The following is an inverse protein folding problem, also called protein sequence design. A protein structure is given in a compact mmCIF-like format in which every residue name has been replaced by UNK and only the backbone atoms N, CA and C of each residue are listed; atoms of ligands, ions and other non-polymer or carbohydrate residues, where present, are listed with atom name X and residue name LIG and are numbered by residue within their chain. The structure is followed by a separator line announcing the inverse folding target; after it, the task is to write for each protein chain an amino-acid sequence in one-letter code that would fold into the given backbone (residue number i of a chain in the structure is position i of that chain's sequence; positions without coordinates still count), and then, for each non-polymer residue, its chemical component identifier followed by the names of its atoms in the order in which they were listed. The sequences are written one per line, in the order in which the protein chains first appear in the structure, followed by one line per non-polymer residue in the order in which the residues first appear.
data_IF_354088735284
#
_entry.id   IF_354088735284
#
_cell.length_a   1.000
_cell.length_b   1.000
_cell.length_c   1.000
_cell.angle_alpha   90.00
_cell.angle_beta   90.00
_cell.angle_gamma   90.00
#
_symmetry.space_group_name_H-M   'P 1'
#
loop_
_entity.id
_entity.type
_entity.pdbx_description
1 polymer ?
#
# COMPACT_ATOMS: atom_id res chain seq x y z
N UNK A 1 3.28 -7.70 15.78
CA UNK A 1 3.31 -7.12 14.23
C UNK A 1 2.87 -4.94 14.94
N UNK A 2 2.85 -4.48 13.95
CA UNK A 2 2.47 -3.02 14.38
C UNK A 2 0.97 -2.83 14.07
N UNK A 3 0.20 -2.25 14.62
CA UNK A 3 -1.08 -1.93 15.07
C UNK A 3 -2.29 -1.48 13.67
N UNK A 4 -3.22 -2.28 13.17
CA UNK A 4 -3.77 -2.01 11.93
C UNK A 4 -2.54 -2.39 10.68
N UNK A 5 -1.59 -2.92 10.89
CA UNK A 5 -1.31 -3.20 9.81
C UNK A 5 -1.33 -5.00 9.07
N UNK A 6 -1.98 -4.93 8.24
CA UNK A 6 -2.33 -6.68 7.39
C UNK A 6 -1.26 -6.92 5.86
N UNK A 7 -0.72 -7.32 6.23
CA UNK A 7 -0.23 -8.41 4.77
C UNK A 7 -1.12 -9.54 4.13
N UNK A 8 -1.36 -9.67 3.06
CA UNK A 8 -1.65 -10.49 2.27
C UNK A 8 -1.52 -10.41 0.70
N UNK A 9 -1.16 -12.20 0.48
CA UNK A 9 -0.40 -11.79 -0.95
C UNK A 9 -0.31 -13.59 -1.34
N UNK A 10 0.06 -14.18 -2.27
CA UNK A 10 0.32 -15.13 -2.75
C UNK A 10 1.07 -14.98 -3.96
N UNK A 11 1.73 -15.77 -4.47
CA UNK A 11 2.34 -15.69 -5.70
C UNK A 11 1.92 -17.04 -6.51
N UNK A 12 2.18 -16.94 -7.91
CA UNK A 12 2.15 -18.12 -8.44
C UNK A 12 3.71 -17.98 -9.39
N UNK A 13 3.90 -18.89 -10.27
CA UNK A 13 5.03 -19.71 -11.42
C UNK A 13 4.56 -20.80 -12.16
N UNK A 14 4.63 -20.37 -13.63
CA UNK A 14 4.33 -21.27 -14.43
C UNK A 14 5.45 -21.64 -15.37
N UNK A 15 6.10 -22.33 -16.01
CA UNK A 15 7.38 -22.53 -16.45
C UNK A 15 6.59 -23.68 -17.72
N UNK A 16 6.76 -23.58 -18.98
CA UNK A 16 6.91 -25.09 -19.42
C UNK A 16 7.65 -24.69 -20.78
N UNK A 17 8.25 -25.79 -20.94
CA UNK A 17 9.52 -25.91 -22.04
C UNK A 17 9.17 -27.19 -22.62
N UNK A 18 9.57 -26.46 -24.22
CA UNK A 18 9.05 -28.01 -25.19
C UNK A 18 10.16 -28.08 -26.10
N UNK A 19 11.03 -28.36 -26.38
CA UNK A 19 11.82 -29.06 -27.37
C UNK A 19 11.20 -29.61 -28.61
N UNK A 20 10.96 -28.41 -30.03
CA UNK A 20 10.47 -28.60 -31.12
C UNK A 20 10.89 -29.61 -32.29
N UNK A 21 12.53 -29.79 -31.82
CA UNK A 21 13.50 -30.51 -32.70
C UNK A 21 14.76 -30.13 -32.13
N UNK A 22 15.74 -30.63 -32.77
CA UNK A 22 16.91 -30.85 -32.22
C UNK A 22 17.77 -29.33 -31.99
N UNK A 23 16.80 -28.52 -32.98
CA UNK A 23 17.66 -26.96 -32.54
C UNK A 23 17.13 -26.59 -32.50
N UNK A 24 15.65 -26.75 -31.75
CA UNK A 24 14.48 -25.39 -31.40
C UNK A 24 14.63 -25.79 -30.11
N UNK A 25 14.14 -25.17 -29.32
CA UNK A 25 13.61 -24.82 -28.33
C UNK A 25 12.69 -23.67 -27.53
N UNK A 26 11.17 -24.00 -27.14
CA UNK A 26 10.76 -22.60 -26.84
C UNK A 26 10.41 -22.71 -25.20
N UNK A 27 10.36 -22.13 -25.00
CA UNK A 27 9.95 -21.98 -23.23
C UNK A 27 8.68 -20.42 -23.11
N UNK A 28 7.85 -20.89 -22.39
CA UNK A 28 6.56 -20.11 -21.66
C UNK A 28 7.03 -19.49 -20.29
N UNK A 29 7.46 -18.72 -20.01
CA UNK A 29 7.19 -18.65 -18.43
C UNK A 29 5.66 -17.37 -18.07
N UNK A 30 5.16 -17.71 -16.71
CA UNK A 30 4.42 -16.92 -16.09
C UNK A 30 4.58 -16.38 -14.79
N UNK A 31 4.79 -15.31 -14.14
CA UNK A 31 4.81 -15.51 -12.69
C UNK A 31 3.92 -14.30 -12.21
N UNK A 32 3.77 -14.03 -11.13
CA UNK A 32 2.49 -12.64 -10.34
C UNK A 32 2.85 -13.03 -8.88
N UNK A 33 2.86 -12.08 -8.28
CA UNK A 33 2.53 -12.01 -7.01
C UNK A 33 1.64 -10.81 -6.11
N UNK A 34 0.22 -10.85 -6.42
CA UNK A 34 -0.93 -9.91 -6.14
C UNK A 34 -0.74 -9.95 -4.27
N UNK A 35 -0.66 -8.74 -4.30
CA UNK A 35 -0.85 -8.23 -2.96
C UNK A 35 -1.06 -7.55 -2.34
N UNK A 36 -1.48 -7.17 -1.41
CA UNK A 36 -2.61 -6.04 -0.45
C UNK A 36 -1.49 -5.91 1.07
N UNK A 37 -2.05 -4.91 1.58
CA UNK A 37 -0.90 -4.03 2.45
C UNK A 37 -1.62 -3.00 3.04
N UNK A 38 -1.50 -3.39 4.30
CA UNK A 38 -1.99 -2.43 5.44
C UNK A 38 -0.85 -1.54 5.71
N UNK A 39 -0.22 -0.50 6.46
CA UNK A 39 0.89 0.03 6.66
C UNK A 39 0.63 1.12 7.24
N UNK A 40 1.55 1.03 8.10
CA UNK A 40 2.01 2.62 9.24
C UNK A 40 2.75 3.71 7.69
N UNK A 41 2.72 4.98 7.87
CA UNK A 41 3.24 5.95 6.65
C UNK A 41 4.30 5.48 7.04
N UNK A 42 5.61 5.71 6.16
CA UNK A 42 6.56 5.58 5.98
C UNK A 42 7.33 7.24 5.72
N UNK A 43 6.50 7.94 5.16
CA UNK A 43 6.58 9.27 5.38
C UNK A 43 6.63 10.49 6.30
N UNK A 44 5.70 10.09 7.21
CA UNK A 44 5.27 10.67 8.45
C UNK A 44 5.68 10.00 9.46
N UNK A 45 7.06 10.37 10.25
CA UNK A 45 7.65 9.51 10.82
C UNK A 45 6.88 10.30 12.10
N UNK A 46 6.37 10.00 13.11
CA UNK A 46 6.17 11.11 14.50
C UNK A 46 7.40 11.43 14.78
N UNK A 47 7.51 12.99 15.33
CA UNK A 47 8.44 13.30 16.09
C UNK A 47 9.00 12.67 17.37
N UNK A 48 9.77 12.73 18.24
CA UNK A 48 10.25 12.72 19.58
C UNK A 48 8.80 13.42 20.59
N UNK A 49 8.81 14.70 19.91
CA UNK A 49 8.23 15.49 21.01
C UNK A 49 6.27 14.56 20.64
N UNK A 50 6.39 14.02 19.55
CA UNK A 50 4.72 13.36 19.12
C UNK A 50 4.81 11.96 19.56
N UNK A 51 5.70 11.26 19.84
CA UNK A 51 5.85 9.73 20.70
C UNK A 51 5.81 10.41 22.29
N UNK A 52 6.62 11.69 22.81
CA UNK A 52 6.31 11.68 24.21
C UNK A 52 5.03 12.07 24.40
N UNK A 53 4.02 13.28 23.86
CA UNK A 53 2.94 13.02 23.77
C UNK A 53 2.29 12.24 23.64
N UNK A 54 1.61 11.12 23.06
CA UNK A 54 1.35 9.80 22.83
C UNK A 54 0.90 9.19 24.13
N UNK A 55 2.52 9.00 24.56
CA UNK A 55 2.51 8.31 26.00
C UNK A 55 1.98 8.62 26.84
N UNK A 56 1.84 9.99 27.01
CA UNK A 56 1.39 11.15 28.20
C UNK A 56 -0.11 11.34 27.87
N UNK A 57 -0.64 10.68 26.66
CA UNK A 57 -1.83 11.49 26.78
C UNK A 57 -2.99 10.04 26.09
N UNK A 58 -2.44 9.27 25.79
CA UNK A 58 -3.16 7.78 25.47
C UNK A 58 -2.34 6.57 25.80
N UNK A 59 -0.98 6.93 27.05
CA UNK A 59 -0.73 5.63 27.28
C UNK A 59 -0.29 4.30 25.94
N UNK A 60 0.20 5.07 25.04
CA UNK A 60 0.68 4.45 23.90
C UNK A 60 2.11 4.77 22.99
N UNK A 61 2.84 4.24 23.49
CA UNK A 61 4.53 4.71 23.15
C UNK A 61 5.50 3.53 22.81
N UNK A 62 4.87 2.26 22.63
CA UNK A 62 4.88 1.77 22.08
C UNK A 62 5.35 1.48 20.24
N UNK A 63 6.46 0.93 19.78
CA UNK A 63 7.08 0.83 18.14
C UNK A 63 5.71 0.21 17.27
N UNK A 64 4.88 -0.35 18.24
CA UNK A 64 3.59 -1.02 17.48
C UNK A 64 2.36 -0.04 16.97
N UNK A 65 2.72 1.20 17.94
CA UNK A 65 2.08 2.22 17.51
C UNK A 65 1.68 2.86 15.72
N UNK A 66 0.42 2.56 15.49
CA UNK A 66 0.25 3.33 14.31
C UNK A 66 -0.98 4.44 14.14
N UNK A 67 -0.17 6.07 14.15
CA UNK A 67 -1.41 6.73 14.08
C UNK A 67 -2.79 6.74 12.97
N UNK A 68 -2.64 6.16 11.82
CA UNK A 68 -3.36 5.76 10.86
C UNK A 68 -4.54 4.94 11.26
N UNK A 69 -4.35 4.10 12.44
CA UNK A 69 -5.39 2.93 12.40
C UNK A 69 -6.24 3.56 13.70
N UNK A 70 -7.35 2.88 13.04
CA UNK A 70 -8.38 3.27 13.86
C UNK A 70 -9.83 2.29 13.62
N UNK A 71 -11.13 3.29 13.84
CA UNK A 71 -12.52 2.33 13.88
C UNK A 71 -13.56 3.26 12.96
N UNK A 72 -14.04 2.84 11.90
CA UNK A 72 -15.36 3.30 11.30
C UNK A 72 -16.23 3.38 12.34
N UNK A 73 -17.65 3.63 11.76
CA UNK A 73 -18.95 3.95 12.69
C UNK A 73 -19.51 2.48 12.53
N UNK A 74 -19.42 1.73 11.71
CA UNK A 74 -19.83 0.10 11.80
C UNK A 74 -19.42 -0.87 12.84
N UNK A 75 -17.89 -0.24 13.35
CA UNK A 75 -16.61 -0.89 14.36
C UNK A 75 -15.70 -1.59 13.29
N UNK A 76 -15.73 -1.77 12.20
CA UNK A 76 -14.92 -2.12 11.53
C UNK A 76 -13.82 -1.84 11.57
N UNK A 77 -12.52 -2.16 11.50
CA UNK A 77 -10.72 -1.65 11.72
C UNK A 77 -10.32 -1.26 10.65
N UNK A 78 -9.69 0.10 10.69
CA UNK A 78 -9.83 0.54 8.95
C UNK A 78 -8.20 1.63 8.80
N UNK A 79 -7.57 1.27 8.14
CA UNK A 79 -6.62 2.07 8.21
C UNK A 79 -6.32 3.23 6.85
N UNK A 80 -6.27 3.92 7.03
CA UNK A 80 -5.82 4.73 5.87
C UNK A 80 -4.54 4.70 5.18
N UNK A 81 -3.58 4.08 5.37
CA UNK A 81 -2.69 3.79 4.69
C UNK A 81 -2.25 2.64 3.63
N UNK A 82 -3.70 2.04 3.30
CA UNK A 82 -4.16 0.91 2.27
C UNK A 82 -2.64 0.82 0.96
N UNK A 83 -2.16 0.06 0.17
CA UNK A 83 -1.84 -0.44 -1.13
C UNK A 83 -1.87 -1.89 -1.25
N UNK A 84 -1.98 -2.12 -3.00
CA UNK A 84 -2.42 -3.24 -3.48
C UNK A 84 -1.72 -2.82 -4.82
N UNK A 85 -1.22 -4.27 -5.28
CA UNK A 85 -0.54 -4.18 -6.35
C UNK A 85 -0.66 -5.81 -7.11
N UNK A 86 -0.46 -5.81 -8.34
CA UNK A 86 -0.29 -7.35 -9.17
C UNK A 86 0.43 -6.54 -10.60
N UNK A 87 1.77 -7.11 -10.26
CA UNK A 87 2.63 -6.89 -11.23
C UNK A 87 3.28 -8.34 -12.27
N UNK A 88 2.08 -9.12 -13.03
CA UNK A 88 2.62 -10.34 -13.68
C UNK A 88 3.66 -10.29 -15.00
N UNK A 89 4.36 -10.87 -14.85
CA UNK A 89 5.33 -11.15 -15.94
C UNK A 89 5.13 -12.38 -16.60
N UNK A 90 5.22 -11.90 -18.03
CA UNK A 90 4.81 -13.41 -19.08
C UNK A 90 6.22 -13.19 -19.94
N UNK A 91 6.74 -14.12 -20.18
CA UNK A 91 8.06 -14.66 -21.89
C UNK A 91 7.53 -15.72 -22.36
N UNK A 92 8.08 -15.63 -23.47
CA UNK A 92 8.38 -16.43 -24.21
C UNK A 92 9.61 -16.41 -24.66
N UNK A 93 10.40 -17.97 -24.27
CA UNK A 93 11.72 -17.54 -24.88
C UNK A 93 12.09 -18.86 -25.87
N UNK A 94 12.76 -18.26 -26.91
CA UNK A 94 13.29 -19.30 -28.17
C UNK A 94 14.56 -19.62 -28.29
N UNK A 95 15.18 -20.80 -27.79
CA UNK A 95 16.26 -21.37 -27.93
C UNK A 95 16.46 -21.49 -29.72
N UNK A 96 17.64 -21.31 -30.90
CA UNK A 96 17.86 -22.28 -31.82
C UNK A 96 19.54 -22.24 -31.60
N UNK A 97 19.93 -23.29 -31.78
CA UNK A 97 21.55 -23.95 -32.22
C UNK A 97 21.40 -24.22 -33.72
N UNK A 98 22.18 -23.04 -34.66
CA UNK A 98 22.06 -22.95 -35.64
C UNK A 98 23.04 -24.10 -36.53
N UNK A 99 23.98 -23.88 -35.35
CA UNK A 99 25.39 -24.77 -36.30
C UNK A 99 26.18 -25.18 -34.47
N UNK A 100 26.78 -26.20 -34.94
CA UNK A 100 27.88 -26.41 -33.54
C UNK A 100 28.47 -25.35 -33.16
N UNK A 101 28.89 -23.84 -34.23
CA UNK A 101 29.64 -23.05 -32.98
C UNK A 101 28.52 -21.51 -32.63
N UNK A 102 27.69 -21.53 -33.51
CA UNK A 102 26.15 -20.36 -33.35
C UNK A 102 24.56 -20.80 -33.14
N UNK A 103 24.58 -20.27 -31.74
CA UNK A 103 23.26 -20.49 -31.33
C UNK A 103 22.79 -19.38 -31.16
N UNK A 104 21.28 -18.83 -31.34
CA UNK A 104 20.43 -17.45 -31.22
C UNK A 104 19.43 -17.52 -30.07
N UNK A 105 19.38 -16.75 -28.91
CA UNK A 105 18.21 -17.08 -27.92
C UNK A 105 17.41 -15.93 -28.07
N UNK A 106 15.97 -16.05 -28.58
CA UNK A 106 15.46 -14.20 -28.66
C UNK A 106 14.67 -14.71 -27.17
N UNK A 107 13.88 -13.89 -26.52
CA UNK A 107 13.28 -13.47 -25.37
C UNK A 107 12.51 -12.05 -25.89
N UNK A 108 10.90 -12.83 -25.50
CA UNK A 108 9.77 -11.61 -25.82
C UNK A 108 9.81 -11.84 -24.28
N UNK A 109 9.31 -10.32 -23.61
CA UNK A 109 8.67 -10.46 -22.31
C UNK A 109 7.60 -9.07 -22.28
N UNK A 110 6.33 -9.57 -21.24
CA UNK A 110 5.36 -8.24 -21.13
C UNK A 110 4.90 -8.19 -19.58
N UNK A 111 5.08 -7.33 -19.40
CA UNK A 111 4.76 -7.11 -17.74
C UNK A 111 3.29 -6.08 -17.57
N UNK A 112 2.31 -6.39 -17.04
CA UNK A 112 1.00 -5.74 -17.21
C UNK A 112 1.08 -5.58 -15.44
N UNK A 113 1.19 -4.54 -14.83
CA UNK A 113 1.42 -3.67 -14.20
C UNK A 113 -0.56 -3.57 -13.60
N UNK A 114 -1.35 -3.49 -12.32
CA UNK A 114 -2.04 -3.25 -11.87
C UNK A 114 -2.08 -2.59 -10.08
N UNK A 115 -2.43 -1.42 -9.49
CA UNK A 115 -2.14 -1.60 -8.91
C UNK A 115 -2.99 -0.10 -8.07
N UNK A 116 -2.76 0.25 -6.81
CA UNK A 116 -3.29 1.40 -6.50
C UNK A 116 -3.18 1.49 -4.31
N UNK A 117 -4.42 2.17 -4.02
CA UNK A 117 -3.81 2.03 -2.82
C UNK A 117 -4.79 3.52 -2.25
N UNK A 118 -5.05 3.95 -1.35
CA UNK A 118 -6.07 4.67 -0.59
C UNK A 118 -5.58 6.17 -0.70
N UNK A 119 -6.15 7.17 -0.97
CA UNK A 119 -5.59 8.38 -0.70
C UNK A 119 -7.09 9.23 0.09
N UNK A 120 -6.49 10.28 0.52
CA UNK A 120 -6.97 11.26 1.34
C UNK A 120 -7.61 12.04 0.29
N UNK A 121 -8.82 12.69 0.16
CA UNK A 121 -9.59 13.40 -0.30
C UNK A 121 -10.21 14.82 0.63
N UNK A 122 -9.79 15.94 0.77
CA UNK A 122 -10.15 17.17 1.90
C UNK A 122 -9.32 18.13 2.32
N UNK A 123 -9.38 18.32 3.63
CA UNK A 123 -8.74 19.04 4.62
C UNK A 123 -7.88 18.39 5.18
N UNK A 124 -6.31 19.06 5.26
CA UNK A 124 -5.44 18.08 5.56
C UNK A 124 -5.84 17.90 7.23
N UNK A 125 -6.43 19.05 7.92
CA UNK A 125 -6.95 18.88 9.37
C UNK A 125 -7.39 17.80 9.97
N UNK A 126 -8.15 17.07 8.71
CA UNK A 126 -8.95 15.84 9.21
C UNK A 126 -8.09 14.99 8.67
N UNK A 127 -6.81 14.65 8.36
CA UNK A 127 -6.25 13.36 8.47
C UNK A 127 -5.55 13.22 9.44
N UNK A 128 -4.91 11.50 9.43
CA UNK A 128 -4.41 11.21 10.85
C UNK A 128 -2.83 12.01 11.00
N UNK A 129 -2.39 12.60 10.08
CA UNK A 129 -1.07 13.60 10.17
C UNK A 129 -1.25 14.66 9.49
N UNK A 130 -1.09 15.90 10.30
CA UNK A 130 -0.95 16.97 9.68
C UNK A 130 0.06 17.37 8.48
N UNK A 131 0.19 17.48 7.42
CA UNK A 131 1.14 17.78 6.48
C UNK A 131 1.37 19.63 7.00
N UNK A 132 2.75 19.94 7.14
CA UNK A 132 3.07 20.96 7.10
C UNK A 132 4.30 21.75 5.84
N UNK A 133 4.45 20.82 5.08
CA UNK A 133 4.93 21.11 3.53
C UNK A 133 5.42 19.98 2.67
N UNK A 134 4.92 20.38 1.15
CA UNK A 134 5.18 19.39 -0.05
C UNK A 134 6.52 19.58 -0.40
N UNK A 135 7.53 20.04 0.27
CA UNK A 135 8.63 20.54 0.40
C UNK A 135 10.10 19.11 0.27
N UNK A 136 9.52 17.79 0.76
CA UNK A 136 10.20 16.80 0.84
C UNK A 136 11.10 16.39 2.73
N UNK A 137 10.45 18.07 3.27
CA UNK A 137 10.95 17.96 4.91
C UNK A 137 9.49 17.44 5.41
N UNK A 138 9.20 16.32 5.25
CA UNK A 138 8.02 15.33 6.03
C UNK A 138 7.85 15.68 8.02
N UNK A 139 7.68 17.00 7.71
CA UNK A 139 6.87 17.25 9.14
C UNK A 139 5.55 17.02 9.47
N UNK A 140 5.05 15.76 9.63
CA UNK A 140 3.83 15.11 10.06
C UNK A 140 3.47 15.57 11.56
N UNK A 141 2.82 16.26 12.30
CA UNK A 141 2.28 16.02 13.66
C UNK A 141 1.21 15.42 13.76
N UNK A 142 1.23 14.37 15.02
CA UNK A 142 -0.39 13.80 14.98
C UNK A 142 -1.44 14.50 14.71
N UNK A 143 -1.91 14.12 14.21
CA UNK A 143 -3.22 14.91 14.18
C UNK A 143 -4.23 14.07 16.01
N UNK A 144 -4.98 15.18 16.64
CA UNK A 144 -5.31 14.78 17.66
C UNK A 144 -7.05 15.41 17.74
N UNK A 145 -6.95 15.77 16.77
CA UNK A 145 -9.10 16.42 16.80
C UNK A 145 -9.76 15.18 16.78
N UNK A 146 -9.46 14.42 16.21
CA UNK A 146 -9.83 13.10 15.73
C UNK A 146 -9.69 11.93 16.42
N UNK A 147 -9.04 11.89 17.71
CA UNK A 147 -8.76 10.28 17.75
C UNK A 147 -8.99 10.39 19.38
N UNK A 148 -9.15 9.09 19.32
CA UNK A 148 -9.96 8.24 20.94
C UNK A 148 -9.47 8.26 21.95
N UNK A 149 -9.67 8.05 23.37
CA UNK A 149 -8.60 8.28 24.47
C UNK A 149 -7.62 7.12 24.07
N UNK A 150 -7.89 5.79 23.77
CA UNK A 150 -7.03 4.82 22.96
C UNK A 150 -5.96 4.93 22.36
N UNK A 151 -6.22 6.44 21.77
CA UNK A 151 -4.70 6.90 20.56
C UNK A 151 -4.99 6.21 19.46
N UNK A 152 -5.99 5.36 19.28
CA UNK A 152 -6.83 5.00 18.08
C UNK A 152 -7.37 6.01 17.11
N UNK A 153 -7.51 6.36 15.66
CA UNK A 153 -7.84 7.30 14.70
C UNK A 153 -9.76 7.22 14.62
N UNK A 154 -9.95 8.14 15.09
CA UNK A 154 -12.04 8.02 14.92
C UNK A 154 -12.48 8.62 13.38
N UNK A 155 -12.27 7.79 13.04
CA UNK A 155 -13.23 7.64 11.44
C UNK A 155 -14.52 7.62 11.77
N UNK A 156 -15.10 7.28 12.48
CA UNK A 156 -16.56 7.27 13.28
C UNK A 156 -16.80 8.86 13.27
N UNK A 157 -16.40 9.42 13.99
CA UNK A 157 -16.38 10.99 14.00
C UNK A 157 -15.79 11.46 12.60
N UNK A 158 -14.64 11.32 11.85
CA UNK A 158 -14.73 11.75 10.24
C UNK A 158 -16.56 11.52 9.55
N UNK A 159 -16.72 10.45 9.54
CA UNK A 159 -17.78 9.76 8.80
C UNK A 159 -19.27 10.81 9.40
N UNK A 160 -19.61 11.16 10.96
CA UNK A 160 -20.83 11.25 11.39
C UNK A 160 -20.51 13.32 10.85
N UNK A 161 -19.19 14.08 10.62
CA UNK A 161 -18.51 15.03 10.11
C UNK A 161 -19.48 15.44 9.06
N UNK A 162 -18.25 14.31 7.60
CA UNK A 162 -19.46 14.36 6.77
C UNK A 162 -20.57 14.24 6.69
N UNK A 163 -21.44 13.61 7.13
CA UNK A 163 -23.04 13.12 6.83
C UNK A 163 -23.43 14.38 7.39
N UNK A 164 -22.50 15.48 8.22
CA UNK A 164 -23.54 16.98 8.95
C UNK A 164 -23.13 17.56 7.91
N UNK A 165 -21.90 18.24 6.77
CA UNK A 165 -21.54 18.83 6.50
C UNK A 165 -22.36 19.18 4.95
N UNK A 166 -23.17 20.88 5.64
CA UNK A 166 -23.53 21.58 4.31
C UNK A 166 -22.89 21.72 2.64
N UNK A 167 -21.46 21.89 3.04
CA UNK A 167 -20.93 22.41 1.86
C UNK A 167 -19.83 21.04 1.08
N UNK A 168 -19.35 19.93 2.00
CA UNK A 168 -18.88 19.09 1.37
C UNK A 168 -18.14 18.13 2.78
N UNK A 169 -17.20 17.02 2.14
CA UNK A 169 -16.94 16.59 3.06
C UNK A 169 -15.37 17.03 3.50
N UNK A 170 -15.14 16.40 5.08
CA UNK A 170 -14.28 16.84 5.73
C UNK A 170 -12.58 16.21 5.34
N UNK A 171 -13.22 14.63 5.20
CA UNK A 171 -12.09 13.67 4.40
C UNK A 171 -12.70 12.67 3.67
N UNK A 172 -12.56 12.19 2.90
CA UNK A 172 -12.85 11.32 1.78
C UNK A 172 -11.61 10.09 1.31
N UNK A 173 -11.73 9.37 2.07
CA UNK A 173 -11.09 8.05 1.67
C UNK A 173 -11.46 7.61 -0.30
N UNK A 174 -10.63 8.20 -1.02
CA UNK A 174 -10.85 6.90 -2.49
C UNK A 174 -9.80 6.07 -2.61
N UNK A 175 -10.46 5.51 -3.10
CA UNK A 175 -9.67 4.32 -4.43
C UNK A 175 -8.51 4.88 -5.41
N UNK A 176 -7.47 4.76 -5.66
CA UNK A 176 -6.93 4.64 -6.63
C UNK A 176 -6.50 3.50 -7.72
N UNK A 177 -7.06 3.47 -8.22
CA UNK A 177 -6.61 2.44 -9.41
C UNK A 177 -5.60 2.85 -10.66
N UNK A 178 -4.80 2.04 -10.92
CA UNK A 178 -3.38 2.19 -11.99
C UNK A 178 -3.61 0.83 -12.75
#
# INVERSE_FOLDING_TARGET
YVQGTKFEGYNYFINLAKRINDNHQLQFMATGAPQHHDQRDKGAGLTIADWEMTKRTYGVADNKYNPSFGYRKNGEAYNANHNFYHKPQISLNHQWEIDRKSSLSTSLYMSLGRGGGYSGQGNDKFSPYSYSSWNGAYKGALNTTFRRPDGTFDYAAIEDYNASSEYGSALVMSESKN
#
